data_IF_045732962913
#
_entry.id   IF_045732962913
#
_cell.length_a   1.000
_cell.length_b   1.000
_cell.length_c   1.000
_cell.angle_alpha   90.00
_cell.angle_beta   90.00
_cell.angle_gamma   90.00
#
_symmetry.space_group_name_H-M   'P 1'
#
loop_
_entity.id
_entity.type
_entity.pdbx_description
1 polymer ?
#
# COMPACT_ATOMS: atom_id res chain seq x y z
N UNK A 1 54.00 24.41 7.88
CA UNK A 1 52.73 24.62 8.24
C UNK A 1 52.02 25.93 7.12
N UNK A 2 51.08 24.45 6.33
CA UNK A 2 50.42 25.50 5.18
C UNK A 2 49.15 24.42 5.00
N UNK A 3 48.11 24.40 5.43
CA UNK A 3 46.72 23.54 5.25
C UNK A 3 45.74 22.70 4.44
N UNK A 4 45.70 21.97 4.09
CA UNK A 4 44.88 20.89 3.21
C UNK A 4 44.03 21.71 2.96
N UNK A 5 42.93 21.45 1.50
CA UNK A 5 41.72 22.08 1.65
C UNK A 5 40.99 20.76 1.82
N UNK A 6 39.60 20.82 2.56
CA UNK A 6 39.00 19.91 2.87
C UNK A 6 37.71 19.04 1.81
N UNK A 7 37.83 18.13 2.16
CA UNK A 7 36.82 17.04 1.17
C UNK A 7 35.45 17.41 1.63
N UNK A 8 34.75 18.31 0.79
CA UNK A 8 33.30 18.66 1.33
C UNK A 8 32.50 17.16 0.14
N UNK A 9 31.90 16.42 1.07
CA UNK A 9 30.97 15.46 0.91
C UNK A 9 30.09 16.36 -0.13
N UNK A 10 29.57 14.90 -1.15
CA UNK A 10 28.56 15.10 -2.21
C UNK A 10 27.36 15.40 -1.63
N UNK A 11 26.65 16.18 -2.41
CA UNK A 11 25.33 16.14 -2.05
C UNK A 11 24.18 15.64 -2.72
N UNK A 12 23.38 14.69 -2.01
CA UNK A 12 22.61 13.81 -2.56
C UNK A 12 21.43 14.23 -2.77
N UNK A 13 20.95 14.97 -4.21
CA UNK A 13 19.99 15.45 -4.71
C UNK A 13 19.62 14.56 -6.39
N UNK A 14 19.08 13.44 -6.28
CA UNK A 14 18.96 12.99 -7.41
C UNK A 14 17.38 12.14 -7.13
N UNK A 15 16.50 12.75 -6.60
CA UNK A 15 14.91 12.46 -7.42
C UNK A 15 14.01 13.50 -7.49
N UNK A 16 14.44 14.61 -7.82
CA UNK A 16 13.54 15.65 -9.06
C UNK A 16 13.54 14.99 -10.34
N UNK A 17 13.91 14.00 -10.92
CA UNK A 17 14.00 14.00 -12.52
C UNK A 17 12.78 13.10 -12.87
N UNK A 18 12.20 12.36 -11.52
CA UNK A 18 10.82 10.90 -12.09
C UNK A 18 9.78 11.48 -13.06
N UNK A 19 9.85 12.75 -12.78
CA UNK A 19 8.09 12.95 -13.26
C UNK A 19 8.43 14.33 -14.22
N UNK A 20 9.68 15.11 -14.36
CA UNK A 20 10.25 15.90 -15.64
C UNK A 20 9.16 17.40 -15.14
N UNK A 21 8.72 17.44 -13.89
CA UNK A 21 7.88 18.80 -13.81
C UNK A 21 8.86 19.45 -12.58
N UNK A 22 9.27 21.06 -12.84
CA UNK A 22 9.93 21.65 -11.77
C UNK A 22 8.96 21.56 -10.05
N UNK A 23 9.99 21.66 -9.67
CA UNK A 23 9.19 21.82 -7.84
C UNK A 23 8.59 23.09 -7.66
N UNK A 24 8.24 24.35 -8.97
CA UNK A 24 7.50 24.94 -8.85
C UNK A 24 6.10 24.85 -9.51
N UNK A 25 5.69 23.55 -10.27
CA UNK A 25 4.87 23.71 -10.76
C UNK A 25 4.01 22.46 -10.49
N UNK A 26 4.68 21.32 -9.84
CA UNK A 26 4.25 20.65 -8.32
C UNK A 26 3.27 21.26 -7.46
N UNK A 27 3.94 22.15 -6.63
CA UNK A 27 3.29 22.40 -5.52
C UNK A 27 1.74 23.50 -6.04
N UNK A 28 1.73 24.18 -7.09
CA UNK A 28 0.77 24.79 -7.54
C UNK A 28 -0.59 23.93 -7.60
N UNK A 29 -0.17 22.81 -7.76
CA UNK A 29 -1.62 21.97 -8.18
C UNK A 29 -1.85 21.04 -7.11
N UNK A 30 -0.80 20.71 -5.82
CA UNK A 30 -0.75 19.40 -4.78
C UNK A 30 -0.13 21.17 -4.32
N UNK A 31 -1.16 21.86 -3.17
CA UNK A 31 -0.65 22.56 -1.93
C UNK A 31 0.03 22.07 -0.79
N UNK A 32 -0.67 20.80 -0.67
CA UNK A 32 0.07 19.55 0.15
C UNK A 32 0.70 18.80 -0.57
N UNK A 33 2.09 18.19 0.60
CA UNK A 33 2.61 16.91 0.29
C UNK A 33 1.71 15.72 0.44
N UNK A 34 0.58 15.49 1.13
CA UNK A 34 -0.42 14.65 1.40
C UNK A 34 -1.18 14.46 0.13
N UNK A 35 -1.66 15.73 -0.42
CA UNK A 35 -2.61 15.62 -2.06
C UNK A 35 -2.07 15.68 -3.03
N UNK A 36 -0.25 15.85 -3.22
CA UNK A 36 0.53 15.35 -4.21
C UNK A 36 0.44 13.74 -3.93
N UNK A 37 0.53 12.92 -2.82
CA UNK A 37 0.85 11.47 -2.31
C UNK A 37 -0.53 11.20 -2.92
N UNK A 38 -1.66 11.55 -2.31
CA UNK A 38 -2.80 11.01 -2.85
C UNK A 38 -3.28 10.43 -4.32
N UNK A 39 -2.47 11.80 -5.25
CA UNK A 39 -2.38 12.21 -7.01
C UNK A 39 -1.38 10.79 -7.06
N UNK A 40 -0.47 10.45 -6.94
CA UNK A 40 0.30 9.87 -7.10
C UNK A 40 -0.40 8.37 -6.84
N UNK A 41 -0.91 8.13 -5.91
CA UNK A 41 -1.49 6.74 -5.13
C UNK A 41 -2.57 6.66 -6.17
N UNK A 42 -3.56 7.73 -6.25
CA UNK A 42 -4.91 6.97 -7.23
C UNK A 42 -5.40 6.26 -8.22
N UNK A 43 -3.86 7.02 -9.47
CA UNK A 43 -3.58 5.95 -10.79
C UNK A 43 -3.56 4.53 -10.29
N UNK A 44 -2.30 4.02 -8.81
CA UNK A 44 -1.78 2.84 -8.61
C UNK A 44 -3.49 1.82 -7.86
N UNK A 45 -4.13 2.84 -7.40
CA UNK A 45 -5.31 2.35 -6.50
C UNK A 45 -6.69 1.93 -7.51
N UNK A 46 -6.68 2.51 -8.24
CA UNK A 46 -7.43 2.16 -9.53
C UNK A 46 -7.70 0.87 -10.03
N UNK A 47 -6.67 0.21 -10.37
CA UNK A 47 -6.27 -1.03 -10.41
C UNK A 47 -6.57 -1.92 -9.73
N UNK A 48 -6.88 -1.40 -8.16
CA UNK A 48 -6.57 -2.45 -7.29
C UNK A 48 -8.26 -2.27 -6.89
N UNK A 49 -8.73 -0.75 -6.79
CA UNK A 49 -10.26 -0.80 -6.89
C UNK A 49 -10.69 -1.68 -7.87
N UNK A 50 -10.62 -1.52 -8.95
CA UNK A 50 -11.31 -2.31 -9.89
C UNK A 50 -10.96 -4.04 -10.09
N UNK A 51 -9.87 -4.54 -9.03
CA UNK A 51 -10.08 -6.04 -8.82
C UNK A 51 -10.86 -6.06 -7.36
N UNK A 52 -10.61 -5.36 -7.03
CA UNK A 52 -11.91 -5.80 -5.69
C UNK A 52 -13.36 -5.40 -6.05
N UNK A 53 -13.62 -4.64 -7.15
CA UNK A 53 -15.28 -4.96 -7.82
C UNK A 53 -15.44 -6.01 -8.27
N UNK A 54 -14.19 -6.75 -8.98
CA UNK A 54 -14.13 -8.01 -9.83
C UNK A 54 -14.60 -9.26 -8.52
N UNK A 55 -13.68 -8.96 -7.54
CA UNK A 55 -13.91 -9.69 -6.48
C UNK A 55 -14.82 -10.24 -5.68
N UNK A 56 -16.08 -9.31 -6.24
CA UNK A 56 -17.37 -9.29 -5.62
C UNK A 56 -18.22 -10.46 -5.82
N UNK A 57 -18.04 -10.69 -6.98
CA UNK A 57 -18.86 -12.28 -7.77
C UNK A 57 -18.07 -13.40 -7.69
N UNK A 58 -16.55 -13.37 -6.97
CA UNK A 58 -15.86 -14.75 -6.73
C UNK A 58 -16.70 -15.40 -5.30
N UNK A 59 -16.95 -16.57 -5.46
CA UNK A 59 -17.53 -17.66 -4.45
C UNK A 59 -16.62 -18.23 -3.24
N UNK A 60 -15.81 -18.40 -3.68
CA UNK A 60 -14.33 -18.88 -2.95
C UNK A 60 -14.01 -17.45 -2.14
N UNK A 61 -14.14 -17.20 -0.53
CA UNK A 61 -14.23 -16.04 0.25
C UNK A 61 -12.86 -16.05 0.55
N UNK A 62 -11.91 -17.26 0.45
CA UNK A 62 -10.81 -17.91 0.99
C UNK A 62 -9.77 -16.84 -0.23
N UNK A 63 -10.40 -17.08 -1.34
CA UNK A 63 -9.74 -16.77 -2.56
C UNK A 63 -9.65 -15.04 -2.89
N UNK A 64 -10.87 -14.63 -2.39
CA UNK A 64 -11.13 -13.55 -2.18
C UNK A 64 -10.35 -12.98 -1.55
N UNK A 65 -10.02 -12.73 -0.53
CA UNK A 65 -9.03 -12.62 0.39
C UNK A 65 -7.48 -12.36 0.25
N UNK A 66 -7.12 -13.94 -0.18
CA UNK A 66 -6.42 -13.84 -0.89
C UNK A 66 -5.31 -12.87 -1.78
N UNK A 67 -6.13 -13.11 -2.80
CA UNK A 67 -6.20 -12.02 -4.35
C UNK A 67 -6.04 -10.40 -3.39
N UNK A 68 -6.66 -10.24 -3.04
CA UNK A 68 -7.06 -8.71 -2.62
C UNK A 68 -5.40 -8.33 -1.60
N UNK A 69 -5.33 -9.05 -0.62
CA UNK A 69 -3.73 -8.71 -0.23
C UNK A 69 -3.03 -9.07 -1.04
N UNK A 70 -2.78 -10.23 -1.68
CA UNK A 70 -1.66 -10.26 -2.98
C UNK A 70 -1.39 -8.66 -3.92
N UNK A 71 -2.69 -8.34 -4.35
CA UNK A 71 -2.86 -7.02 -5.45
C UNK A 71 -2.33 -5.69 -4.45
N UNK A 72 -2.83 -5.89 -3.06
CA UNK A 72 -2.68 -4.56 -2.12
C UNK A 72 -0.93 -4.22 -1.65
N UNK A 73 -0.48 -5.52 -1.15
CA UNK A 73 1.05 -5.14 -0.94
C UNK A 73 1.60 -5.06 -1.71
N UNK A 74 1.32 -5.84 -3.11
CA UNK A 74 2.16 -5.53 -4.78
C UNK A 74 2.66 -3.57 -4.72
N UNK A 75 0.73 -3.39 -4.98
CA UNK A 75 0.51 -1.89 -4.58
C UNK A 75 1.25 -0.74 -3.89
N UNK A 76 1.29 -1.70 -2.48
CA UNK A 76 1.55 -0.81 -1.66
C UNK A 76 3.46 -0.42 -1.31
N UNK A 77 3.80 -1.73 -2.33
CA UNK A 77 5.53 -1.72 -2.45
C UNK A 77 5.97 -0.95 -3.63
N UNK A 78 4.70 -0.23 -4.09
CA UNK A 78 5.75 0.72 -5.25
C UNK A 78 5.97 2.36 -4.49
N UNK A 79 4.95 2.39 -3.61
CA UNK A 79 5.34 3.32 -2.63
C UNK A 79 6.01 3.34 -0.96
N UNK A 80 6.81 2.41 -1.71
CA UNK A 80 8.13 1.98 0.25
C UNK A 80 8.39 3.20 0.77
N UNK A 81 8.41 4.73 -0.19
CA UNK A 81 8.74 6.01 0.61
C UNK A 81 7.50 6.65 1.49
N UNK A 82 6.42 6.08 1.12
CA UNK A 82 5.17 6.42 1.77
C UNK A 82 4.28 5.52 2.51
N UNK A 83 4.79 4.53 2.86
CA UNK A 83 3.92 3.42 3.58
C UNK A 83 3.70 3.60 5.11
N UNK A 84 4.17 4.85 5.74
CA UNK A 84 3.34 5.20 6.47
C UNK A 84 1.82 6.23 6.29
N UNK A 85 1.95 6.58 5.28
CA UNK A 85 0.34 7.38 4.40
C UNK A 85 0.21 6.19 4.25
N UNK A 86 0.64 4.85 3.31
CA UNK A 86 -0.70 3.96 3.15
C UNK A 86 -1.34 3.34 4.46
N UNK A 87 -0.12 3.07 5.36
CA UNK A 87 -1.07 2.35 7.16
C UNK A 87 -2.22 3.41 7.37
N UNK A 88 -1.62 4.19 7.77
CA UNK A 88 -2.81 6.02 7.80
C UNK A 88 -2.73 6.74 6.74
N UNK A 89 -3.71 6.67 6.09
CA UNK A 89 -3.81 7.92 5.13
C UNK A 89 -4.41 9.28 5.69
N UNK A 90 -4.51 10.06 4.69
CA UNK A 90 -4.35 11.09 5.27
C UNK A 90 -5.65 11.64 5.15
N UNK A 91 -6.71 12.25 6.71
CA UNK A 91 -8.05 12.82 6.55
C UNK A 91 -8.34 13.15 5.60
N UNK A 92 -7.68 14.28 4.55
CA UNK A 92 -7.89 15.14 3.89
C UNK A 92 -8.00 13.90 2.05
N UNK A 93 -7.89 12.85 2.44
CA UNK A 93 -8.58 11.74 1.69
C UNK A 93 -10.11 11.83 1.26
N UNK A 94 -10.37 12.95 0.60
CA UNK A 94 -11.64 13.35 0.15
C UNK A 94 -12.47 11.70 -0.10
N UNK A 95 -13.96 11.74 0.06
CA UNK A 95 -14.56 10.16 0.23
C UNK A 95 -14.56 9.87 -1.22
N UNK A 96 -14.59 10.30 -2.11
CA UNK A 96 -14.56 10.71 -3.62
C UNK A 96 -13.65 10.11 -4.36
N UNK A 97 -12.17 10.05 -3.32
CA UNK A 97 -10.68 9.34 -3.74
C UNK A 97 -10.82 8.24 -4.09
N UNK A 98 -10.07 7.97 -5.83
CA UNK A 98 -9.72 6.19 -5.60
C UNK A 98 -9.17 5.47 -4.97
N UNK A 99 -8.18 6.29 -4.13
CA UNK A 99 -7.31 5.59 -3.14
C UNK A 99 -8.42 5.27 -2.06
N UNK A 100 -9.64 5.93 -1.22
CA UNK A 100 -10.70 5.71 0.02
C UNK A 100 -10.98 4.58 -1.11
N UNK A 101 -12.01 4.30 -2.02
CA UNK A 101 -12.70 3.43 -2.71
C UNK A 101 -11.89 2.09 -2.17
N UNK A 102 -10.57 2.26 -3.27
CA UNK A 102 -10.30 0.72 -3.33
C UNK A 102 -9.50 0.22 -1.76
N UNK A 103 -9.34 1.09 -0.54
CA UNK A 103 -9.22 0.31 0.62
C UNK A 103 -10.56 -0.27 1.19
N UNK A 104 -12.08 0.70 1.21
CA UNK A 104 -12.91 0.70 1.46
C UNK A 104 -13.78 -1.05 0.80
N UNK A 105 -13.36 -1.08 -0.72
CA UNK A 105 -13.75 -2.39 -0.95
C UNK A 105 -13.06 -3.70 -0.39
N UNK A 106 -11.48 -3.43 -0.29
CA UNK A 106 -11.13 -4.37 0.51
C UNK A 106 -11.25 -4.99 1.65
N UNK A 107 -11.50 -3.45 2.66
CA UNK A 107 -12.08 -4.09 4.06
C UNK A 107 -13.79 -4.47 3.75
N UNK A 108 -14.17 -4.28 3.37
CA UNK A 108 -15.52 -4.74 2.48
C UNK A 108 -15.39 -6.43 2.40
N UNK A 109 -14.43 -6.50 1.82
CA UNK A 109 -14.58 -8.16 0.85
C UNK A 109 -13.86 -8.62 2.06
N UNK A 110 -13.16 -8.38 2.91
CA UNK A 110 -12.65 -9.08 4.20
C UNK A 110 -13.61 -9.40 5.14
N UNK A 111 -14.56 -7.90 5.39
CA UNK A 111 -15.64 -8.34 6.48
C UNK A 111 -16.85 -9.23 5.93
N UNK A 112 -16.87 -9.22 4.63
CA UNK A 112 -17.92 -10.10 3.92
C UNK A 112 -17.13 -11.58 4.41
N UNK A 113 -16.15 -11.93 4.00
CA UNK A 113 -15.53 -13.41 4.07
C UNK A 113 -15.68 -13.50 5.65
N UNK A 114 -15.19 -12.72 6.26
CA UNK A 114 -15.55 -13.41 8.33
C UNK A 114 -17.26 -13.39 8.27
N UNK A 115 -18.41 -12.57 8.00
CA UNK A 115 -19.37 -13.09 8.14
C UNK A 115 -20.01 -14.47 7.35
N UNK A 116 -19.39 -15.23 6.22
CA UNK A 116 -19.37 -16.35 5.91
C UNK A 116 -18.81 -17.37 6.67
N UNK A 117 -18.14 -17.14 7.76
CA UNK A 117 -17.55 -18.26 8.44
C UNK A 117 -15.90 -18.73 7.93
N UNK A 118 -15.80 -17.83 6.74
CA UNK A 118 -14.80 -18.81 6.20
C UNK A 118 -13.36 -17.76 6.64
N UNK A 119 -13.54 -17.18 7.72
CA UNK A 119 -12.54 -16.27 8.12
C UNK A 119 -12.34 -16.78 9.81
N UNK A 120 -12.13 -17.02 11.21
CA UNK A 120 -12.40 -16.69 12.52
C UNK A 120 -12.76 -15.75 12.66
N UNK A 121 -14.12 -15.67 13.83
CA UNK A 121 -14.84 -14.74 14.14
C UNK A 121 -14.44 -13.13 14.78
N UNK A 122 -12.57 -13.44 15.30
CA UNK A 122 -12.13 -12.40 15.78
C UNK A 122 -11.50 -11.68 14.81
N UNK A 123 -12.03 -11.62 13.20
CA UNK A 123 -10.76 -11.19 12.35
C UNK A 123 -11.53 -9.84 12.21
N UNK A 124 -10.70 -8.69 12.30
CA UNK A 124 -11.15 -7.29 11.82
C UNK A 124 -9.91 -6.97 10.94
N UNK A 125 -11.02 -6.50 9.88
CA UNK A 125 -10.90 -6.12 8.21
C UNK A 125 -9.57 -5.12 8.02
N UNK A 126 -9.63 -3.94 9.32
CA UNK A 126 -8.43 -3.43 9.26
C UNK A 126 -7.03 -4.17 10.23
N UNK A 127 -6.96 -4.67 11.02
CA UNK A 127 -5.77 -5.42 11.37
C UNK A 127 -5.33 -6.60 10.08
N UNK A 128 -5.87 -6.98 9.37
CA UNK A 128 -5.46 -7.44 8.19
C UNK A 128 -5.03 -7.50 6.89
N UNK A 129 -5.40 -5.72 6.91
CA UNK A 129 -5.01 -4.41 5.97
C UNK A 129 -3.23 -4.34 6.42
N UNK A 130 -3.69 -3.61 7.94
CA UNK A 130 -2.07 -3.36 8.83
C UNK A 130 -1.07 -4.48 8.43
N UNK A 131 -1.18 -5.54 8.83
CA UNK A 131 -0.56 -6.66 8.40
C UNK A 131 0.13 -6.95 7.02
N UNK A 132 -1.12 -6.69 5.77
CA UNK A 132 -0.56 -6.44 4.63
C UNK A 132 0.38 -5.69 4.76
N UNK A 133 0.29 -4.17 4.90
CA UNK A 133 0.54 -2.93 4.68
C UNK A 133 2.34 -3.42 5.07
N UNK A 134 2.19 -3.64 6.61
CA UNK A 134 3.70 -4.02 7.16
C UNK A 134 4.25 -5.37 6.05
N UNK A 135 3.57 -6.51 5.67
CA UNK A 135 4.63 -6.98 4.58
C UNK A 135 5.29 -6.48 3.08
N UNK A 136 4.18 -5.62 3.12
CA UNK A 136 4.40 -4.61 1.49
C UNK A 136 6.15 -3.80 2.19
N UNK A 137 5.95 -3.19 3.73
CA UNK A 137 7.25 -2.47 4.23
C UNK A 137 8.50 -3.17 4.51
N UNK A 138 7.91 -4.32 4.92
CA UNK A 138 9.41 -5.00 5.71
C UNK A 138 10.26 -5.40 3.96
N UNK A 139 8.86 -6.28 3.17
CA UNK A 139 9.50 -6.50 1.57
C UNK A 139 10.72 -5.42 1.07
N UNK A 140 10.25 -3.86 1.18
CA UNK A 140 11.06 -2.92 0.91
C UNK A 140 12.47 -2.58 1.49
N UNK A 141 12.72 -3.09 2.30
CA UNK A 141 13.86 -3.06 3.75
C UNK A 141 14.95 -4.15 3.76
N UNK A 142 14.11 -5.45 2.98
CA UNK A 142 15.35 -6.40 2.68
C UNK A 142 16.00 -6.86 1.33
N UNK A 143 17.02 -7.50 0.85
CA UNK A 143 17.58 -7.83 -0.06
C UNK A 143 15.75 -8.93 -0.61
N UNK A 144 15.75 -8.71 -2.17
CA UNK A 144 15.29 -9.66 -2.67
C UNK A 144 15.19 -11.14 -2.60
N UNK A 145 14.11 -10.97 -2.36
CA UNK A 145 13.75 -12.83 -2.32
C UNK A 145 11.83 -12.75 -2.89
N UNK A 146 12.12 -13.73 -3.86
CA UNK A 146 10.87 -13.70 -5.11
C UNK A 146 9.58 -14.39 -4.39
N UNK A 147 10.23 -15.07 -3.04
CA UNK A 147 8.81 -15.92 -2.23
C UNK A 147 8.65 -15.68 -1.36
N UNK A 148 9.11 -14.53 -0.22
CA UNK A 148 9.14 -13.93 0.63
C UNK A 148 7.38 -13.71 0.77
N UNK A 149 7.15 -12.66 0.02
CA UNK A 149 5.64 -12.33 0.00
C UNK A 149 4.43 -13.36 0.10
N UNK A 150 4.56 -13.87 -0.91
CA UNK A 150 4.08 -15.52 -1.01
C UNK A 150 4.04 -16.34 0.59
N UNK A 151 5.08 -16.54 1.35
CA UNK A 151 5.43 -17.26 2.59
C UNK A 151 4.43 -16.12 3.44
N UNK A 152 4.94 -15.02 3.72
CA UNK A 152 4.30 -13.86 4.76
C UNK A 152 2.95 -14.00 4.65
N UNK A 153 2.27 -13.80 3.35
CA UNK A 153 0.63 -13.76 2.85
C UNK A 153 0.21 -15.18 3.36
N UNK A 154 0.67 -16.09 2.95
CA UNK A 154 -0.01 -17.59 3.67
C UNK A 154 0.08 -17.83 5.20
N UNK A 155 1.21 -17.33 5.91
CA UNK A 155 1.17 -17.04 7.25
C UNK A 155 0.32 -16.05 7.66
N UNK A 156 -0.37 -15.02 7.43
CA UNK A 156 -1.47 -14.31 7.56
C UNK A 156 -3.13 -15.52 7.27
N UNK A 157 -3.07 -15.97 6.31
CA UNK A 157 -4.15 -16.66 5.70
C UNK A 157 -4.16 -17.81 6.97
N UNK A 158 -3.07 -18.24 7.09
CA UNK A 158 -3.30 -19.50 7.88
C UNK A 158 -3.86 -19.21 9.34
N UNK A 159 -3.06 -17.87 9.48
CA UNK A 159 -3.54 -17.97 10.96
C UNK A 159 -4.83 -16.88 11.05
N UNK A 160 -5.94 -16.67 10.01
CA UNK A 160 -6.92 -16.54 10.11
C UNK A 160 -8.28 -17.05 9.77
N UNK A 161 -7.28 -17.89 9.54
CA UNK A 161 -8.52 -19.60 9.41
C UNK A 161 -9.16 -19.71 10.13
N UNK A 162 -10.73 -20.42 10.32
CA UNK A 162 -12.09 -20.93 11.59
C UNK A 162 -10.85 -21.94 12.04
N UNK A 163 -10.72 -22.15 13.15
CA UNK A 163 -10.98 -23.30 14.05
C UNK A 163 -11.70 -24.30 14.40
#
# INVERSE_FOLDING_TARGET
>A
MTRSPGTASPRRWTRSRAAGVGPGTLYRHFPTRDELVLAVMDDGLTDLYRLGVELLDEPDQLKVVHRWLDAYIEQSGKYQGLARTLANPPAAADEQSTCWRAILVGMNLISRAAGTGALRPDTDSNDVRHLAAAIAWVDGQLPPDPDRRARLVQTVLDGIRPH
#
